data_IF_874038536974
#
_entry.id   IF_874038536974
#
_cell.length_a   1.000
_cell.length_b   1.000
_cell.length_c   1.000
_cell.angle_alpha   90.00
_cell.angle_beta   90.00
_cell.angle_gamma   90.00
#
_symmetry.space_group_name_H-M   'P 1'
#
loop_
_entity.id
_entity.type
_entity.pdbx_description
1 polymer ?
#
# COMPACT_ATOMS: atom_id res chain seq x y z
N UNK A 1 -6.87 17.28 3.84
CA UNK A 1 -6.89 16.97 4.72
C UNK A 1 -5.63 15.89 3.95
N UNK A 2 -4.74 15.21 4.86
CA UNK A 2 -3.91 14.27 4.90
C UNK A 2 -4.32 13.40 4.34
N UNK A 3 -4.16 12.82 2.50
CA UNK A 3 -4.56 11.41 2.22
C UNK A 3 -3.61 10.28 3.01
N UNK A 4 -4.34 9.23 2.47
CA UNK A 4 -3.41 7.94 2.85
C UNK A 4 -2.11 7.40 1.86
N UNK A 5 -2.36 8.26 0.54
CA UNK A 5 -1.18 7.83 -0.32
C UNK A 5 -0.38 9.36 0.11
N UNK A 6 -0.47 10.10 0.64
CA UNK A 6 0.88 10.64 1.41
C UNK A 6 1.64 10.42 2.59
N UNK A 7 1.03 9.27 3.70
CA UNK A 7 1.93 8.89 4.44
C UNK A 7 2.68 8.14 3.81
N UNK A 8 2.07 6.94 2.75
CA UNK A 8 2.88 6.12 1.91
C UNK A 8 4.01 6.89 1.55
N UNK A 9 4.05 8.01 1.07
CA UNK A 9 4.96 8.64 0.15
C UNK A 9 5.77 9.33 1.36
N UNK A 10 5.49 9.95 2.45
CA UNK A 10 6.34 10.21 3.73
C UNK A 10 7.29 9.57 4.55
N UNK A 11 7.12 8.09 4.34
CA UNK A 11 7.36 7.08 5.33
C UNK A 11 7.88 5.87 4.13
N UNK A 12 7.29 5.45 3.29
CA UNK A 12 7.96 3.89 2.50
C UNK A 12 8.53 4.11 1.74
N UNK A 13 8.86 5.54 1.14
CA UNK A 13 10.82 6.10 -0.37
C UNK A 13 10.62 7.48 0.00
N UNK A 14 11.91 7.36 -0.28
CA UNK A 14 12.62 8.94 -0.71
C UNK A 14 12.97 8.85 -2.52
N UNK A 15 12.52 10.05 -3.37
CA UNK A 15 12.02 10.75 -4.31
C UNK A 15 11.34 9.57 -5.16
N UNK A 16 12.03 9.65 -6.52
CA UNK A 16 10.86 9.09 -7.28
C UNK A 16 10.57 7.46 -7.21
N UNK A 17 9.15 6.67 -6.85
CA UNK A 17 9.05 5.72 -6.81
C UNK A 17 9.42 4.42 -8.26
N UNK A 18 8.98 5.09 -9.28
CA UNK A 18 9.34 4.42 -10.51
C UNK A 18 11.25 4.02 -10.59
N UNK A 19 11.73 5.39 -10.27
CA UNK A 19 13.14 5.25 -10.34
C UNK A 19 13.65 4.44 -9.85
N UNK A 20 13.28 3.86 -8.04
CA UNK A 20 13.52 2.87 -7.79
C UNK A 20 13.37 1.82 -8.28
N UNK A 21 11.82 1.35 -8.96
CA UNK A 21 11.67 0.35 -9.36
C UNK A 21 12.29 -0.42 -10.64
N UNK A 22 12.26 0.49 -11.30
CA UNK A 22 13.43 0.68 -12.93
C UNK A 22 14.79 0.09 -12.51
N UNK A 23 15.31 0.57 -11.66
CA UNK A 23 16.63 -0.09 -10.95
C UNK A 23 16.53 -1.31 -10.55
N UNK A 24 15.83 -1.33 -9.84
CA UNK A 24 15.15 -3.05 -9.42
C UNK A 24 15.20 -3.98 -10.59
N UNK A 25 14.64 -3.79 -11.16
CA UNK A 25 14.25 -4.93 -12.84
C UNK A 25 15.64 -5.01 -13.80
N UNK A 26 16.42 -3.73 -13.44
CA UNK A 26 17.85 -3.36 -14.51
C UNK A 26 16.77 -2.97 -16.02
N UNK A 27 15.67 -2.16 -15.71
CA UNK A 27 15.39 -1.20 -16.72
C UNK A 27 16.04 -0.83 -17.38
N UNK A 28 16.51 -0.34 -18.62
CA UNK A 28 17.23 1.00 -18.97
C UNK A 28 15.99 2.14 -19.29
N UNK A 29 16.78 3.60 -18.84
CA UNK A 29 16.70 4.29 -18.01
C UNK A 29 15.91 5.13 -19.11
N UNK A 30 15.85 4.73 -20.77
CA UNK A 30 14.82 5.29 -21.36
C UNK A 30 13.29 5.13 -21.84
N UNK A 31 12.82 4.37 -21.83
CA UNK A 31 11.40 4.13 -21.34
C UNK A 31 10.62 4.55 -20.79
N UNK A 32 9.56 4.88 -21.48
CA UNK A 32 8.65 6.09 -19.98
C UNK A 32 7.53 4.96 -19.27
N UNK A 33 7.13 5.45 -18.08
CA UNK A 33 7.08 4.07 -17.19
C UNK A 33 5.61 4.90 -16.11
N UNK A 34 4.79 3.97 -16.24
CA UNK A 34 3.19 3.94 -14.93
C UNK A 34 4.21 2.48 -14.08
N UNK A 35 3.16 3.03 -12.95
CA UNK A 35 2.70 2.39 -11.72
C UNK A 35 1.45 1.52 -12.11
N UNK A 36 1.14 0.20 -11.49
CA UNK A 36 -0.11 -0.60 -12.17
C UNK A 36 0.29 -1.31 -10.92
N UNK A 37 -1.03 -1.64 -10.49
CA UNK A 37 -1.63 -2.29 -8.97
C UNK A 37 -2.82 -3.44 -9.67
N UNK A 38 -2.49 -4.42 -9.98
CA UNK A 38 -3.70 -5.28 -9.95
C UNK A 38 -4.54 -5.05 -8.98
N UNK A 39 -6.15 -5.62 -9.39
CA UNK A 39 -7.04 -5.32 -8.32
C UNK A 39 -8.35 -6.61 -9.03
N UNK A 40 -8.71 -6.89 -7.75
CA UNK A 40 -9.96 -7.75 -8.03
C UNK A 40 -11.24 -7.20 -7.82
N UNK A 41 -12.11 -6.47 -8.74
CA UNK A 41 -13.52 -5.81 -8.86
C UNK A 41 -14.71 -7.13 -8.66
N UNK A 42 -15.42 -6.17 -7.71
CA UNK A 42 -16.95 -6.69 -7.71
C UNK A 42 -17.65 -6.19 -7.67
N UNK A 43 -18.83 -6.22 -8.24
CA UNK A 43 -19.77 -4.94 -8.66
C UNK A 43 -20.81 -5.03 -7.39
N UNK A 44 -20.90 -4.13 -6.28
CA UNK A 44 -21.48 -3.58 -5.65
C UNK A 44 -22.85 -2.83 -5.93
N UNK A 45 -23.60 -2.63 -4.89
CA UNK A 45 -25.01 -2.04 -5.13
C UNK A 45 -24.93 -0.61 -5.67
N UNK A 46 -24.03 -0.18 -5.59
CA UNK A 46 -23.78 1.22 -5.79
C UNK A 46 -22.64 1.96 -7.17
N UNK A 47 -21.46 0.77 -6.28
CA UNK A 47 -19.64 1.11 -6.26
C UNK A 47 -19.24 -0.09 -6.89
N UNK A 48 -18.47 0.56 -7.66
CA UNK A 48 -17.22 -1.04 -7.44
C UNK A 48 -16.58 -1.31 -6.12
N UNK A 49 -16.45 -2.31 -5.86
CA UNK A 49 -15.62 -2.77 -4.67
C UNK A 49 -14.51 -3.58 -5.12
N UNK A 50 -13.24 -2.96 -4.57
CA UNK A 50 -12.01 -3.67 -5.09
C UNK A 50 -11.11 -4.25 -3.98
N UNK A 51 -10.29 -5.15 -4.05
CA UNK A 51 -9.37 -5.66 -3.61
C UNK A 51 -7.94 -5.46 -4.14
N UNK A 52 -7.04 -5.32 -3.32
CA UNK A 52 -5.51 -4.94 -3.78
C UNK A 52 -4.57 -5.47 -2.93
N UNK A 53 -3.18 -5.17 -3.59
CA UNK A 53 -1.70 -5.75 -2.59
C UNK A 53 -2.01 -7.00 -2.14
N UNK A 54 -1.91 -7.56 -0.74
CA UNK A 54 -1.46 -8.12 -0.45
C UNK A 54 -2.90 -9.03 0.12
N UNK A 55 -4.11 -8.43 -0.02
CA UNK A 55 -5.43 -9.43 -0.51
C UNK A 55 -5.85 -10.13 -1.35
N UNK A 56 -5.09 -9.58 -2.31
CA UNK A 56 -4.79 -10.56 -3.82
C UNK A 56 -4.48 -12.17 -3.12
N UNK A 57 -3.44 -12.22 -2.49
CA UNK A 57 -2.46 -13.50 -2.35
C UNK A 57 -1.71 -13.57 -3.40
N UNK A 58 -1.74 -12.74 -4.25
CA UNK A 58 -0.24 -13.02 -5.39
C UNK A 58 0.95 -13.38 -5.09
N UNK A 59 1.63 -14.53 -5.88
CA UNK A 59 3.14 -14.98 -5.68
C UNK A 59 3.87 -14.18 -6.83
N UNK A 60 5.50 -14.12 -6.35
CA UNK A 60 5.93 -13.42 -7.42
C UNK A 60 5.84 -14.33 -8.83
N UNK A 61 5.90 -16.00 -9.02
CA UNK A 61 5.56 -16.80 -9.65
C UNK A 61 4.66 -16.00 -10.93
N UNK A 62 3.22 -16.38 -9.91
CA UNK A 62 2.18 -15.70 -10.40
C UNK A 62 1.87 -14.26 -11.23
N UNK A 63 2.18 -13.44 -10.49
CA UNK A 63 2.59 -12.01 -11.13
C UNK A 63 3.40 -11.60 -12.18
N UNK A 64 4.71 -12.94 -12.61
CA UNK A 64 5.40 -13.42 -13.91
C UNK A 64 4.58 -13.20 -14.52
N UNK A 65 3.27 -15.13 -14.23
CA UNK A 65 2.60 -15.38 -15.58
C UNK A 65 1.49 -14.37 -15.75
N UNK A 66 1.13 -13.52 -15.16
CA UNK A 66 0.12 -12.81 -15.87
C UNK A 66 0.85 -11.66 -16.56
N UNK A 67 2.02 -10.60 -16.23
CA UNK A 67 2.89 -9.89 -17.50
C UNK A 67 2.60 -10.86 -18.26
N UNK A 68 3.28 -12.23 -18.20
CA UNK A 68 3.84 -13.00 -19.47
C UNK A 68 2.68 -12.73 -20.60
N UNK A 69 1.40 -12.89 -20.13
CA UNK A 69 -0.21 -12.95 -20.76
C UNK A 69 -0.15 -11.57 -21.46
N UNK A 70 -0.43 -10.62 -20.43
CA UNK A 70 -0.19 -9.14 -20.68
C UNK A 70 0.84 -8.61 -22.08
N UNK A 71 1.86 -8.84 -21.41
CA UNK A 71 3.04 -8.75 -22.88
C UNK A 71 2.87 -9.47 -24.16
N UNK A 72 2.67 -10.53 -23.86
CA UNK A 72 1.97 -11.41 -25.14
C UNK A 72 0.80 -10.60 -26.33
N UNK A 73 -0.27 -10.20 -25.28
CA UNK A 73 -1.21 -9.20 -25.71
C UNK A 73 -1.07 -8.13 -26.68
N UNK A 74 -0.23 -7.09 -25.74
CA UNK A 74 0.03 -6.14 -26.16
C UNK A 74 1.54 -5.92 -27.06
N UNK A 75 1.83 -6.89 -27.19
CA UNK A 75 3.32 -6.74 -28.24
C UNK A 75 3.39 -6.06 -29.01
N UNK A 76 2.30 -5.46 -30.03
CA UNK A 76 2.17 -4.46 -31.01
C UNK A 76 1.98 -3.64 -30.36
N UNK A 77 1.65 -3.17 -29.02
CA UNK A 77 1.62 -2.14 -28.98
C UNK A 77 2.62 -0.90 -28.20
N UNK A 78 3.46 -1.97 -27.78
CA UNK A 78 5.06 -1.48 -27.51
C UNK A 78 4.80 -1.13 -25.83
N UNK A 79 3.95 -1.99 -25.04
CA UNK A 79 3.57 -1.89 -23.58
C UNK A 79 4.09 -3.40 -23.44
N UNK A 80 5.00 -3.10 -22.14
CA UNK A 80 5.57 -4.31 -21.15
C UNK A 80 5.09 -3.82 -19.90
N UNK A 81 4.70 -4.75 -19.31
CA UNK A 81 4.25 -5.34 -17.95
C UNK A 81 6.02 -6.39 -17.18
N UNK A 82 5.97 -5.30 -15.68
CA UNK A 82 7.54 -6.22 -15.08
C UNK A 82 6.74 -5.92 -13.61
N UNK A 83 6.59 -7.54 -13.06
CA UNK A 83 6.27 -7.46 -12.01
C UNK A 83 7.14 -6.74 -10.75
N UNK A 84 6.85 -5.73 -10.04
CA UNK A 84 8.26 -5.03 -9.16
C UNK A 84 8.27 -6.30 -7.97
N UNK A 85 7.15 -5.98 -7.44
CA UNK A 85 6.43 -6.99 -6.54
C UNK A 85 5.50 -7.71 -7.19
N UNK A 86 5.01 -8.43 -5.63
CA UNK A 86 3.21 -9.64 -6.44
C UNK A 86 2.47 -8.78 -6.65
N UNK A 87 2.37 -7.39 -6.25
CA UNK A 87 1.08 -6.57 -6.18
C UNK A 87 1.49 -5.29 -6.57
N UNK A 88 2.69 -4.90 -6.89
CA UNK A 88 2.49 -4.09 -7.69
C UNK A 88 3.65 -3.70 -8.69
N UNK A 89 3.39 -3.71 -9.68
CA UNK A 89 3.79 -3.64 -11.40
C UNK A 89 4.58 -2.28 -12.22
N UNK A 90 5.58 -2.61 -13.00
CA UNK A 90 5.85 -1.26 -13.57
C UNK A 90 5.27 -1.59 -14.68
N UNK A 91 4.89 -0.21 -16.07
CA UNK A 91 4.41 -0.83 -16.90
C UNK A 91 4.93 0.32 -17.88
N UNK A 92 5.87 -0.47 -19.07
CA UNK A 92 6.95 0.84 -19.63
C UNK A 92 5.62 0.64 -21.25
N UNK A 93 5.67 2.56 -22.06
CA UNK A 93 5.16 2.45 -22.87
C UNK A 93 6.09 2.81 -23.58
N UNK A 94 5.52 3.11 -25.20
CA UNK A 94 6.01 3.48 -25.82
C UNK A 94 6.60 5.08 -26.25
N UNK A 95 5.35 5.93 -25.68
CA UNK A 95 5.67 7.07 -25.36
C UNK A 95 4.85 7.92 -24.03
N UNK A 96 5.26 8.93 -23.75
CA UNK A 96 4.69 9.74 -22.60
C UNK A 96 3.37 9.65 -22.31
N UNK A 97 2.93 9.25 -21.17
CA UNK A 97 1.73 9.57 -20.95
C UNK A 97 0.92 10.37 -20.27
N UNK A 98 -0.28 11.46 -20.82
CA UNK A 98 -0.63 12.47 -19.55
C UNK A 98 -2.16 12.18 -19.35
N UNK A 99 -2.29 12.09 -17.87
CA UNK A 99 -3.34 11.72 -17.29
C UNK A 99 -2.89 11.90 -16.19
N UNK A 100 -4.77 11.54 -15.21
CA UNK A 100 -4.57 11.87 -13.72
C UNK A 100 -5.30 10.92 -13.02
N UNK A 101 -5.39 10.44 -12.33
CA UNK A 101 -5.87 9.28 -11.74
C UNK A 101 -5.71 9.11 -10.12
N UNK A 102 -7.06 9.33 -9.44
CA UNK A 102 -6.59 8.93 -7.89
C UNK A 102 -5.46 8.04 -7.66
N UNK A 103 -4.79 8.44 -6.38
CA UNK A 103 -4.04 7.09 -6.03
C UNK A 103 -4.82 5.73 -5.55
N UNK A 104 -4.84 4.42 -6.12
CA UNK A 104 -5.88 3.56 -4.93
C UNK A 104 -5.65 3.19 -3.98
N UNK A 105 -4.61 3.92 -3.21
CA UNK A 105 -4.62 3.91 -1.54
C UNK A 105 -5.55 5.20 -1.28
N UNK A 106 -6.12 6.19 -1.28
CA UNK A 106 -7.23 7.07 -0.92
C UNK A 106 -8.48 6.72 -1.46
N UNK A 107 -8.59 5.51 -2.25
CA UNK A 107 -9.98 5.44 -2.67
C UNK A 107 -10.78 3.79 -1.50
N UNK A 108 -9.98 3.87 -0.68
CA UNK A 108 -11.06 3.37 0.44
C UNK A 108 -11.51 2.01 0.05
N UNK A 109 -11.15 1.32 -1.30
CA UNK A 109 -12.03 -0.29 -1.33
C UNK A 109 -13.30 -0.03 -2.52
N UNK A 110 -13.32 1.28 -2.68
CA UNK A 110 -14.40 1.66 -4.19
C UNK A 110 -13.68 2.20 -4.62
N UNK A 111 -14.66 2.06 -6.00
CA UNK A 111 -13.90 2.97 -7.62
C UNK A 111 -15.19 3.29 -7.42
N UNK A 112 -16.29 5.11 -7.57
CA UNK A 112 -17.21 5.57 -8.23
C UNK A 112 -17.51 5.62 -9.08
N UNK A 113 -18.08 5.38 -10.07
CA UNK A 113 -18.35 5.75 -11.25
C UNK A 113 -18.12 7.03 -11.47
N UNK A 114 -17.24 7.96 -11.25
CA UNK A 114 -17.10 9.03 -11.27
C UNK A 114 -15.74 8.91 -11.31
N UNK A 115 -15.08 7.89 -10.92
CA UNK A 115 -13.35 7.92 -10.23
C UNK A 115 -13.26 7.39 -11.80
N UNK A 116 -12.61 8.14 -13.13
CA UNK A 116 -12.17 7.95 -14.31
C UNK A 116 -11.02 8.65 -14.37
N UNK A 117 -10.01 8.08 -15.88
CA UNK A 117 -8.88 8.70 -15.58
C UNK A 117 -9.36 9.94 -16.48
N UNK A 118 -8.49 10.81 -16.74
CA UNK A 118 -8.68 12.58 -16.92
C UNK A 118 -7.51 12.94 -17.27
N UNK A 119 -7.66 13.68 -18.45
CA UNK A 119 -6.74 14.25 -19.45
C UNK A 119 -6.40 13.90 -20.52
N UNK A 120 -5.05 14.35 -21.45
CA UNK A 120 -5.41 13.61 -23.08
C UNK A 120 -5.30 12.08 -23.06
N UNK A 121 -4.52 11.78 -22.37
CA UNK A 121 -4.25 10.25 -22.27
C UNK A 121 -5.48 9.31 -21.63
N UNK A 122 -6.50 9.98 -21.17
CA UNK A 122 -7.06 9.47 -20.37
C UNK A 122 -8.35 8.35 -21.30
N UNK A 123 -8.59 8.23 -22.64
CA UNK A 123 -9.18 7.59 -22.96
C UNK A 123 -8.50 5.86 -23.41
N UNK A 124 -7.00 6.53 -23.76
CA UNK A 124 -5.98 5.46 -23.84
C UNK A 124 -6.04 4.28 -22.96
N UNK A 125 -5.84 5.44 -21.74
CA UNK A 125 -5.95 4.57 -20.48
C UNK A 125 -7.40 3.77 -19.69
N UNK A 126 -8.20 4.34 -20.55
CA UNK A 126 -9.57 3.46 -19.80
C UNK A 126 -9.82 2.60 -21.12
N UNK A 127 -9.21 2.45 -22.29
CA UNK A 127 -9.43 1.33 -23.20
C UNK A 127 -8.27 0.16 -22.79
N UNK A 128 -7.03 0.52 -22.44
CA UNK A 128 -6.36 -0.86 -21.88
C UNK A 128 -7.12 -1.48 -20.67
N UNK A 129 -7.87 -0.77 -19.69
CA UNK A 129 -8.39 -0.92 -18.43
C UNK A 129 -9.22 -2.22 -18.84
N UNK A 130 -10.04 -1.28 -20.10
CA UNK A 130 -10.95 -2.59 -20.24
C UNK A 130 -10.72 -3.78 -21.02
N UNK A 131 -10.05 -3.49 -21.91
CA UNK A 131 -9.31 -4.78 -22.91
C UNK A 131 -8.68 -5.55 -21.95
N UNK A 132 -7.39 -5.31 -20.80
CA UNK A 132 -7.51 -6.03 -20.11
C UNK A 132 -7.95 -6.83 -19.16
N UNK A 133 -9.01 -6.36 -18.87
CA UNK A 133 -10.19 -6.80 -17.81
C UNK A 133 -10.83 -8.03 -19.02
N UNK A 134 -11.32 -7.94 -19.96
CA UNK A 134 -12.26 -8.81 -20.79
C UNK A 134 -10.93 -10.14 -21.14
N UNK A 135 -9.77 -9.71 -22.13
CA UNK A 135 -8.52 -10.64 -21.62
C UNK A 135 -8.93 -11.43 -20.88
N UNK A 136 -8.65 -11.36 -19.44
CA UNK A 136 -8.77 -11.63 -18.25
C UNK A 136 -9.66 -12.56 -17.47
N UNK A 137 -11.06 -11.64 -18.08
CA UNK A 137 -12.40 -12.63 -17.75
C UNK A 137 -12.79 -13.89 -17.64
N UNK A 138 -12.28 -14.76 -18.44
CA UNK A 138 -12.42 -16.21 -18.31
C UNK A 138 -10.67 -16.90 -18.52
N UNK A 139 -9.88 -16.29 -18.33
CA UNK A 139 -8.36 -16.88 -18.60
C UNK A 139 -7.97 -17.92 -17.44
N UNK A 140 -7.42 -18.90 -18.03
CA UNK A 140 -7.17 -20.21 -16.48
C UNK A 140 -6.23 -19.63 -15.89
N UNK A 141 -5.78 -18.64 -15.27
CA UNK A 141 -5.02 -18.44 -14.43
C UNK A 141 -6.08 -17.76 -13.68
N UNK A 142 -7.36 -17.24 -13.97
CA UNK A 142 -8.23 -16.65 -12.83
C UNK A 142 -9.31 -17.56 -12.70
N UNK A 143 -9.29 -19.07 -13.30
CA UNK A 143 -10.12 -20.24 -12.78
C UNK A 143 -9.34 -21.11 -11.90
N UNK A 144 -8.01 -20.96 -11.90
CA UNK A 144 -6.85 -21.36 -11.08
C UNK A 144 -7.11 -20.72 -9.72
N UNK A 145 -6.87 -19.81 -9.63
CA UNK A 145 -7.21 -18.54 -8.44
C UNK A 145 -8.23 -18.98 -7.76
N UNK A 146 -9.48 -19.09 -8.35
CA UNK A 146 -10.79 -18.82 -8.11
C UNK A 146 -11.02 -20.40 -7.25
N UNK A 147 -10.41 -21.48 -8.28
CA UNK A 147 -10.50 -23.02 -7.44
C UNK A 147 -9.55 -22.96 -6.08
N UNK A 148 -8.77 -22.26 -5.91
CA UNK A 148 -8.46 -22.01 -4.79
C UNK A 148 -8.77 -21.26 -3.63
N UNK A 149 -9.99 -20.91 -4.42
CA UNK A 149 -10.60 -19.45 -3.09
C UNK A 149 -9.70 -18.14 -3.02
N UNK A 150 -9.03 -17.93 -4.00
CA UNK A 150 -8.32 -16.86 -4.04
C UNK A 150 -8.84 -15.25 -4.88
N UNK A 151 -9.12 -14.33 -4.88
CA UNK A 151 -9.62 -13.14 -5.87
C UNK A 151 -9.13 -13.07 -7.21
N UNK A 152 -10.00 -13.15 -7.77
CA UNK A 152 -9.42 -13.17 -9.85
C UNK A 152 -8.72 -11.95 -9.73
N UNK A 153 -7.86 -11.63 -10.64
CA UNK A 153 -7.18 -10.66 -11.10
C UNK A 153 -8.31 -10.02 -12.37
N UNK A 154 -8.68 -8.77 -12.43
CA UNK A 154 -9.74 -8.54 -13.11
C UNK A 154 -9.86 -6.89 -13.39
N UNK A 155 -9.03 -6.25 -12.84
CA UNK A 155 -8.25 -5.15 -13.44
C UNK A 155 -7.14 -4.78 -13.00
N UNK A 156 -6.91 -3.19 -13.77
CA UNK A 156 -5.25 -3.11 -13.28
C UNK A 156 -5.29 -1.33 -12.99
N UNK A 157 -4.66 -0.84 -12.20
CA UNK A 157 -5.05 0.15 -11.82
C UNK A 157 -4.22 1.44 -12.06
N UNK A 158 -3.70 1.99 -12.62
CA UNK A 158 -2.27 2.82 -13.76
C UNK A 158 -2.02 4.18 -12.65
N UNK A 159 -1.20 4.81 -12.35
CA UNK A 159 -0.82 5.65 -11.45
C UNK A 159 0.86 5.66 -12.04
N UNK A 160 0.19 7.81 -11.98
CA UNK A 160 1.75 8.45 -12.76
C UNK A 160 2.90 7.94 -11.53
N UNK A 161 3.88 8.02 -11.54
CA UNK A 161 5.01 8.58 -10.74
C UNK A 161 4.73 8.84 -9.52
N UNK A 162 5.27 8.88 -8.14
CA UNK A 162 5.17 9.44 -7.13
C UNK A 162 5.66 9.78 -6.29
N UNK A 163 6.68 11.12 -5.87
CA UNK A 163 7.25 11.46 -5.18
C UNK A 163 7.00 10.84 -3.37
N UNK A 164 7.90 10.25 -2.83
CA UNK A 164 8.07 10.25 -1.60
C UNK A 164 9.42 11.07 -0.50
N UNK A 165 9.20 11.15 0.76
CA UNK A 165 9.92 12.63 1.27
C UNK A 165 10.55 11.76 2.33
N UNK A 166 10.73 10.38 2.47
CA UNK A 166 10.59 9.64 3.35
C UNK A 166 12.44 9.56 3.91
N UNK A 167 12.79 9.28 4.89
CA UNK A 167 14.22 9.61 5.49
C UNK A 167 14.72 8.62 5.59
N UNK A 168 15.73 7.82 4.80
CA UNK A 168 16.22 6.52 4.60
C UNK A 168 17.44 6.45 5.31
N UNK A 169 17.94 7.57 6.25
CA UNK A 169 18.75 7.42 7.04
C UNK A 169 17.65 6.75 8.28
N UNK A 170 16.66 6.68 8.28
CA UNK A 170 15.46 6.14 9.62
C UNK A 170 15.35 4.69 9.48
N UNK A 171 15.35 3.96 9.98
CA UNK A 171 15.15 2.42 10.06
C UNK A 171 13.76 2.30 9.74
N UNK A 172 13.26 1.81 8.75
CA UNK A 172 12.05 1.39 8.25
C UNK A 172 11.17 -0.22 8.29
N UNK A 173 10.70 -0.64 9.49
CA UNK A 173 10.20 -2.02 9.63
C UNK A 173 8.51 -1.43 8.74
N UNK A 174 8.18 -2.19 7.51
CA UNK A 174 7.25 -2.47 7.05
C UNK A 174 6.74 -3.82 6.58
N UNK A 175 5.85 -3.94 6.23
CA UNK A 175 5.02 -5.14 5.41
C UNK A 175 4.37 -5.23 3.90
N UNK A 176 4.38 -3.27 3.52
CA UNK A 176 3.84 -2.69 2.43
C UNK A 176 4.62 -2.58 1.51
N UNK A 177 4.20 -3.50 0.78
CA UNK A 177 4.44 -3.68 -0.91
C UNK A 177 5.14 -2.19 -1.53
N UNK A 178 4.78 -1.23 -0.97
CA UNK A 178 4.72 0.18 -1.70
C UNK A 178 6.80 0.46 -1.13
N UNK A 179 7.20 -0.17 -0.25
CA UNK A 179 8.64 0.06 0.60
C UNK A 179 9.66 -0.78 -0.09
N UNK A 180 10.76 -0.09 -0.76
CA UNK A 180 12.06 -0.90 -1.44
C UNK A 180 12.77 -1.58 -0.47
N UNK A 181 12.98 -0.22 0.58
CA UNK A 181 14.15 -0.70 1.55
C UNK A 181 13.26 -0.43 2.82
N UNK A 182 13.38 -1.59 3.29
CA UNK A 182 12.27 -1.93 5.00
C UNK A 182 12.75 -3.39 5.14
N UNK A 183 12.87 -3.60 6.52
CA UNK A 183 13.32 -4.82 7.38
C UNK A 183 11.87 -5.07 7.39
N UNK A 184 11.13 -6.74 7.55
CA UNK A 184 10.48 -7.34 7.80
C UNK A 184 9.68 -6.97 9.13
N UNK A 185 8.07 -6.21 9.09
CA UNK A 185 7.65 -5.73 10.72
C UNK A 185 7.41 -6.56 11.44
N UNK A 186 7.92 -6.73 12.65
CA UNK A 186 7.95 -7.50 13.78
C UNK A 186 6.64 -8.45 14.31
N UNK A 187 6.56 -9.05 14.72
CA UNK A 187 5.19 -9.39 15.37
C UNK A 187 4.53 -8.87 16.64
N UNK A 188 5.46 -8.19 17.29
CA UNK A 188 5.41 -7.85 18.77
C UNK A 188 6.44 -6.80 19.28
N UNK A 189 6.42 -6.15 20.21
CA UNK A 189 7.45 -5.10 20.58
C UNK A 189 8.87 -5.98 21.00
N UNK A 190 8.58 -7.18 21.94
CA UNK A 190 9.82 -8.06 22.42
C UNK A 190 10.37 -8.08 21.24
N UNK A 191 10.33 -8.68 19.93
CA UNK A 191 11.15 -9.13 18.82
C UNK A 191 11.46 -7.44 18.44
N UNK A 192 11.19 -6.82 18.22
CA UNK A 192 11.39 -5.66 17.86
C UNK A 192 12.80 -5.07 18.91
N UNK A 193 12.22 -5.15 20.44
CA UNK A 193 13.33 -4.32 21.53
C UNK A 193 14.67 -5.86 21.13
N UNK A 194 14.46 -6.72 20.84
CA UNK A 194 15.97 -7.44 20.73
C UNK A 194 16.73 -7.05 19.29
N UNK A 195 15.68 -7.01 18.34
CA UNK A 195 16.68 -6.12 16.99
C UNK A 195 17.32 -4.67 17.07
N UNK A 196 16.89 -4.25 18.23
CA UNK A 196 17.49 -2.84 18.41
C UNK A 196 19.04 -2.93 18.84
N UNK A 197 19.52 -2.12 18.58
CA UNK A 197 21.15 -1.53 19.49
C UNK A 197 21.04 -0.05 19.40
N UNK A 198 21.04 0.26 21.06
CA UNK A 198 21.06 1.11 21.39
C UNK A 198 20.01 2.19 20.83
N UNK A 199 20.56 3.75 21.25
CA UNK A 199 19.18 4.82 20.71
C UNK A 199 19.12 5.05 19.46
N UNK A 200 18.18 4.63 18.79
CA UNK A 200 17.76 4.91 17.57
C UNK A 200 16.62 5.51 16.89
N UNK A 201 16.47 6.46 15.92
CA UNK A 201 14.90 6.29 15.49
C UNK A 201 14.58 5.17 14.86
N UNK A 202 13.32 4.90 14.73
CA UNK A 202 12.74 3.68 14.07
C UNK A 202 10.97 4.50 13.18
N UNK A 203 10.92 3.59 12.13
CA UNK A 203 9.68 3.59 12.11
C UNK A 203 8.98 2.58 11.57
N UNK A 204 7.40 1.86 12.20
CA UNK A 204 7.00 0.93 12.16
C UNK A 204 5.69 1.61 11.25
N UNK A 205 5.53 0.96 10.28
CA UNK A 205 4.47 1.48 9.34
C UNK A 205 3.64 -0.21 9.14
N UNK A 206 2.21 -0.05 9.68
CA UNK A 206 1.94 -0.97 9.67
C UNK A 206 0.41 -0.43 9.20
N UNK A 207 0.08 -0.93 7.77
CA UNK A 207 -1.52 -0.67 6.89
C UNK A 207 -2.55 -1.83 7.42
N UNK A 208 -2.47 -2.99 7.86
CA UNK A 208 -2.97 -4.27 8.41
C UNK A 208 -4.85 -3.41 8.91
N UNK A 209 -4.60 -2.76 9.28
CA UNK A 209 -6.59 -1.72 9.38
C UNK A 209 -6.58 -1.59 8.31
N UNK A 210 -6.20 -1.37 6.96
CA UNK A 210 -6.87 -0.51 6.09
C UNK A 210 -7.52 -1.32 5.10
N UNK A 211 -7.23 -2.79 5.22
CA UNK A 211 -8.04 -3.98 4.59
C UNK A 211 -9.87 -3.89 5.26
N UNK A 212 -9.78 -4.15 6.36
CA UNK A 212 -11.28 -3.98 7.57
C UNK A 212 -11.78 -2.75 7.49
N UNK A 213 -11.05 -1.87 7.51
CA UNK A 213 -11.52 -0.20 6.67
C UNK A 213 -12.25 0.17 6.06
N UNK A 214 -11.75 -0.42 5.12
CA UNK A 214 -12.11 -0.70 3.09
C UNK A 214 -13.19 -1.38 3.23
N UNK A 215 -13.49 -2.39 3.95
CA UNK A 215 -14.49 -3.34 3.80
C UNK A 215 -15.50 -3.12 4.46
N UNK A 216 -15.80 -2.42 5.70
CA UNK A 216 -16.47 -2.01 6.81
C UNK A 216 -16.64 -3.22 7.60
N UNK A 217 -15.23 -3.59 7.58
CA UNK A 217 -15.84 -5.26 8.64
C UNK A 217 -15.12 -4.85 10.18
N UNK A 218 -15.70 -4.15 10.37
CA UNK A 218 -15.94 -3.73 12.22
C UNK A 218 -15.41 -5.09 13.20
N UNK A 219 -15.79 -6.07 12.78
CA UNK A 219 -15.32 -7.72 13.80
C UNK A 219 -13.49 -7.58 13.48
N UNK A 220 -13.60 -7.70 12.42
CA UNK A 220 -11.96 -7.83 12.04
C UNK A 220 -11.06 -6.66 13.02
N UNK A 221 -11.17 -5.83 12.28
CA UNK A 221 -10.92 -4.33 12.81
C UNK A 221 -10.69 -4.59 14.59
N UNK A 222 -11.81 -4.61 15.29
CA UNK A 222 -11.95 -4.75 16.22
C UNK A 222 -10.58 -5.78 16.99
N UNK A 223 -10.95 -6.94 16.54
CA UNK A 223 -10.13 -8.03 16.19
C UNK A 223 -8.28 -7.70 16.36
N UNK A 224 -8.08 -6.91 15.51
CA UNK A 224 -6.34 -6.39 15.13
C UNK A 224 -6.14 -5.45 16.32
N UNK A 225 -7.47 -4.70 16.64
CA UNK A 225 -6.73 -3.37 17.54
C UNK A 225 -6.41 -4.28 19.29
N UNK A 226 -7.75 -5.65 19.46
CA UNK A 226 -7.16 -6.23 20.63
C UNK A 226 -6.30 -6.88 21.01
N UNK A 227 -5.29 -7.25 19.45
CA UNK A 227 -4.57 -8.04 19.26
C UNK A 227 -3.14 -7.00 19.88
N UNK A 228 -3.22 -5.73 18.70
CA UNK A 228 -1.98 -4.43 19.25
C UNK A 228 -2.09 -4.18 20.61
N UNK A 229 -2.94 -4.41 20.96
CA UNK A 229 -2.78 -3.54 22.84
C UNK A 229 -2.17 -4.66 23.63
N UNK A 230 -2.19 -6.45 23.01
CA UNK A 230 -1.16 -7.18 23.92
C UNK A 230 0.07 -7.35 23.08
N UNK A 231 0.03 -7.67 21.94
CA UNK A 231 1.60 -7.18 21.30
C UNK A 231 2.11 -5.72 21.34
N UNK A 232 2.01 -4.84 21.49
CA UNK A 232 2.21 -3.66 21.10
C UNK A 232 1.69 -2.65 21.97
N UNK A 233 0.96 -2.06 22.40
CA UNK A 233 0.52 -1.03 23.07
C UNK A 233 0.72 -0.54 24.49
N UNK A 234 0.33 -1.94 25.46
CA UNK A 234 1.07 -2.57 26.78
C UNK A 234 2.02 -2.33 26.57
N UNK A 235 3.35 -3.42 26.23
CA UNK A 235 4.19 -3.26 25.79
C UNK A 235 5.21 -1.66 25.93
N UNK A 236 5.27 -1.08 24.58
CA UNK A 236 5.53 0.22 24.59
C UNK A 236 4.97 1.49 25.69
N UNK A 237 3.24 1.19 26.40
CA UNK A 237 3.50 1.81 27.61
C UNK A 237 4.53 1.55 28.32
N UNK A 238 4.50 0.22 28.78
CA UNK A 238 5.50 -0.61 30.28
C UNK A 238 6.95 0.03 29.69
N UNK A 239 7.55 -0.02 28.76
CA UNK A 239 9.03 0.44 28.07
C UNK A 239 9.06 1.90 27.70
N UNK A 240 8.20 3.14 28.12
CA UNK A 240 7.88 4.43 27.97
C UNK A 240 8.13 4.80 29.49
N UNK A 241 7.13 3.89 30.28
CA UNK A 241 7.38 4.09 31.98
C UNK A 241 8.99 3.89 32.25
N UNK A 242 9.11 2.74 32.29
CA UNK A 242 10.76 2.03 32.47
C UNK A 242 12.00 3.28 31.83
N UNK A 243 11.57 3.95 30.95
CA UNK A 243 12.58 4.86 30.45
C UNK A 243 13.61 4.09 29.51
N UNK A 244 13.12 2.96 29.03
CA UNK A 244 12.97 2.35 28.02
C UNK A 244 13.20 2.94 26.73
N UNK A 245 11.85 3.53 26.17
CA UNK A 245 11.97 4.64 25.04
C UNK A 245 11.45 5.95 25.42
N UNK A 246 11.70 6.91 24.99
CA UNK A 246 11.54 8.57 25.66
C UNK A 246 10.64 9.34 24.92
N UNK A 247 10.29 8.61 23.44
CA UNK A 247 9.77 8.97 22.56
C UNK A 247 8.36 8.16 21.82
N UNK A 248 7.09 8.01 21.68
CA UNK A 248 6.11 7.61 20.70
C UNK A 248 5.40 8.55 19.96
N UNK A 249 5.65 8.06 19.05
CA UNK A 249 4.90 8.88 18.06
C UNK A 249 3.85 8.25 17.21
N UNK A 250 2.46 8.09 17.55
CA UNK A 250 1.35 7.60 16.83
C UNK A 250 0.93 8.47 15.55
N UNK A 251 1.54 8.30 14.41
CA UNK A 251 0.68 9.25 13.46
C UNK A 251 -0.60 8.32 12.43
N UNK A 252 -1.75 8.88 12.25
CA UNK A 252 -2.77 8.10 11.29
C UNK A 252 -2.90 9.64 9.86
N UNK A 253 -3.68 9.23 9.16
CA UNK A 253 -4.19 10.26 7.76
C UNK A 253 -3.96 11.48 8.84
N UNK A 254 -4.99 11.86 9.53
CA UNK A 254 -5.46 13.53 9.90
C UNK A 254 -4.79 13.73 11.31
N UNK A 255 -4.22 12.78 11.92
CA UNK A 255 -3.52 13.07 13.59
C UNK A 255 -2.06 12.59 13.53
N UNK A 256 -1.39 13.24 14.84
CA UNK A 256 -0.17 12.73 15.36
C UNK A 256 -0.70 13.44 16.80
N UNK A 257 -0.21 12.07 17.50
CA UNK A 257 -0.31 11.63 19.16
C UNK A 257 0.61 11.46 19.39
N UNK A 258 1.92 12.46 19.98
CA UNK A 258 3.07 12.53 20.81
C UNK A 258 3.26 12.44 21.40
N UNK A 259 3.68 11.11 22.69
CA UNK A 259 3.48 10.52 23.84
C UNK A 259 4.95 10.93 24.37
N UNK A 260 5.10 11.83 25.56
CA UNK A 260 6.53 11.38 26.34
C UNK A 260 6.17 11.41 27.93
N UNK A 261 7.76 10.95 28.22
CA UNK A 261 6.98 10.85 29.86
C UNK A 261 7.02 11.54 30.49
N UNK A 262 6.74 13.38 29.89
CA UNK A 262 6.01 13.89 31.31
C UNK A 262 4.65 14.06 31.00
N UNK A 263 3.73 13.31 30.10
CA UNK A 263 2.75 12.72 29.65
C UNK A 263 2.13 11.98 30.39
N UNK A 264 2.51 10.71 31.16
CA UNK A 264 2.05 10.45 32.40
C UNK A 264 1.57 11.42 33.43
N UNK A 265 1.23 11.96 33.65
CA UNK A 265 -0.04 13.19 34.27
C UNK A 265 -0.31 12.58 35.84
N UNK A 266 -0.65 13.58 36.40
CA UNK A 266 -1.26 13.17 37.53
C UNK A 266 -2.96 12.63 37.36
N UNK A 267 -3.70 11.90 37.82
CA UNK A 267 -4.93 11.23 37.63
C UNK A 267 -6.06 12.71 37.59
N UNK A 268 -5.50 13.93 37.57
CA UNK A 268 -6.25 15.28 37.33
C UNK A 268 -6.66 15.51 36.22
N UNK A 269 -5.94 15.46 35.17
CA UNK A 269 -5.50 15.84 33.55
C UNK A 269 -6.99 15.34 33.18
N UNK A 270 -7.65 15.79 32.56
CA UNK A 270 -8.80 15.39 31.54
C UNK A 270 -8.01 14.45 30.58
N UNK A 271 -8.22 13.30 30.07
CA UNK A 271 -8.08 12.25 28.85
C UNK A 271 -8.69 12.73 27.34
N UNK A 272 -8.20 12.76 26.75
CA UNK A 272 -8.73 13.58 25.15
C UNK A 272 -8.62 12.05 24.60
N UNK A 273 -9.75 11.39 24.01
CA UNK A 273 -9.53 10.46 23.40
C UNK A 273 -8.74 10.54 21.73
N UNK A 274 -7.72 9.96 21.60
CA UNK A 274 -7.14 9.96 19.69
C UNK A 274 -7.95 9.01 19.26
N UNK A 275 -8.55 9.94 18.43
CA UNK A 275 -9.75 9.10 17.07
C UNK A 275 -9.06 8.90 15.98
N UNK A 276 -7.47 9.04 15.86
CA UNK A 276 -6.83 9.41 14.24
C UNK A 276 -7.11 10.47 13.73
N UNK A 277 -8.41 11.05 13.54
CA UNK A 277 -8.70 12.07 13.01
C UNK A 277 -7.75 13.64 13.37
N UNK A 278 -8.71 13.78 14.67
CA UNK A 278 -8.01 14.56 15.43
C UNK A 278 -7.35 14.40 16.88
N UNK A 279 -6.83 15.45 17.30
CA UNK A 279 -6.37 15.48 19.06
C UNK A 279 -7.39 15.33 19.49
#
# INVERSE_FOLDING_TARGET
MDSRSLLYQQYLWQGSWLQQASQLINSESNSYALIVSPISQTAGMHQLQYLDGKSLGLSTEEAKTFCEVLNTWLQAEGWQFCPVKPDLWLVTTPQTLEFTLPSLLDLSGSIDGTTKPAGPDATLILQHQTELQMLLHQHPLNQQRSARGLPIINGFWFEQDSMGTANNEIILYTDSSWAFHARSLPANYAELANSLSGQQEIVLFNDELCLPVNQGDVYTYTQILQQWEHDWWQPLLTALHNRQIHHLNIRCEAGLLNIRKSWLRPFWRKTESFNGLSL
#
